data_IF_126181076895
#
_entry.id   IF_126181076895
#
_cell.length_a   1.000
_cell.length_b   1.000
_cell.length_c   1.000
_cell.angle_alpha   90.00
_cell.angle_beta   90.00
_cell.angle_gamma   90.00
#
_symmetry.space_group_name_H-M   'P 1'
#
loop_
_entity.id
_entity.type
_entity.pdbx_description
1 polymer ?
#
# COMPACT_ATOMS: atom_id res chain seq x y z
N UNK A 1 -5.32 -2.49 -10.26
CA UNK A 1 -5.01 -2.82 -8.42
C UNK A 1 -4.52 -3.91 -8.92
N UNK A 2 -5.65 -4.74 -9.65
CA UNK A 2 -4.94 -6.54 -9.49
C UNK A 2 -4.28 -6.65 -10.74
N UNK A 3 -3.64 -5.62 -11.48
CA UNK A 3 -2.63 -6.18 -12.49
C UNK A 3 -1.16 -6.16 -12.36
N UNK A 4 -0.39 -7.65 -12.96
CA UNK A 4 1.26 -7.34 -12.86
C UNK A 4 1.75 -6.21 -13.10
N UNK A 5 3.34 -6.21 -13.22
CA UNK A 5 4.12 -4.99 -13.67
C UNK A 5 3.89 -5.37 -15.53
N UNK A 6 3.92 -6.41 -15.68
CA UNK A 6 4.29 -7.13 -16.84
C UNK A 6 3.23 -6.46 -17.77
N UNK A 7 1.82 -6.89 -16.71
CA UNK A 7 0.12 -6.26 -17.92
C UNK A 7 0.18 -5.03 -18.06
N UNK A 8 0.68 -4.20 -16.94
CA UNK A 8 0.71 -2.84 -16.68
C UNK A 8 1.97 -2.34 -17.75
N UNK A 9 2.97 -3.34 -18.18
CA UNK A 9 3.77 -2.26 -19.12
C UNK A 9 3.77 -2.46 -20.24
N UNK A 10 3.05 -3.72 -20.69
CA UNK A 10 2.04 -4.19 -21.98
C UNK A 10 1.31 -2.65 -22.81
N UNK A 11 0.40 -2.58 -21.78
CA UNK A 11 -0.78 -1.38 -21.70
C UNK A 11 0.30 0.06 -21.67
N UNK A 12 0.91 0.13 -20.90
CA UNK A 12 1.81 1.62 -21.30
C UNK A 12 2.50 1.61 -22.59
N UNK A 13 2.95 0.37 -23.07
CA UNK A 13 3.26 0.46 -24.22
C UNK A 13 2.50 0.33 -25.40
N UNK A 14 1.49 -0.18 -25.73
CA UNK A 14 0.64 -0.46 -26.75
C UNK A 14 -0.58 0.88 -26.79
N UNK A 15 -0.58 1.70 -25.59
CA UNK A 15 -1.92 2.88 -25.46
C UNK A 15 -0.81 4.24 -25.78
N UNK A 16 0.13 4.05 -25.11
CA UNK A 16 1.13 5.37 -24.94
C UNK A 16 0.61 6.17 -23.63
N UNK A 17 -0.33 5.48 -23.51
CA UNK A 17 -0.11 6.25 -21.67
C UNK A 17 0.51 7.00 -20.45
N UNK A 18 0.58 7.44 -20.12
CA UNK A 18 1.59 7.82 -18.92
C UNK A 18 0.48 6.80 -17.48
N UNK A 19 0.94 5.80 -16.63
CA UNK A 19 0.71 5.49 -15.90
C UNK A 19 0.94 5.70 -14.49
N UNK A 20 -0.21 5.96 -13.67
CA UNK A 20 -0.18 6.20 -11.69
C UNK A 20 0.03 4.62 -11.44
N UNK A 21 1.47 4.58 -10.77
CA UNK A 21 1.36 3.11 -9.40
C UNK A 21 1.22 3.57 -8.60
N UNK A 22 0.35 3.05 -7.43
CA UNK A 22 0.49 2.44 -5.97
C UNK A 22 1.52 2.22 -5.94
N UNK A 23 2.00 2.89 -5.20
CA UNK A 23 3.68 2.12 -4.54
C UNK A 23 3.41 1.70 -2.81
N UNK A 24 2.03 2.88 -2.06
CA UNK A 24 1.99 2.42 -0.77
C UNK A 24 0.46 2.59 -0.39
N UNK A 25 -0.02 1.28 0.61
CA UNK A 25 -1.10 1.91 1.43
C UNK A 25 -2.11 0.82 0.55
N UNK A 26 -3.43 1.08 1.67
CA UNK A 26 -4.43 0.33 1.02
C UNK A 26 -5.25 -0.33 -0.19
N UNK A 27 -5.27 -1.44 -0.43
CA UNK A 27 -6.11 -1.19 -1.86
C UNK A 27 -7.90 -1.75 -1.18
N UNK A 28 -8.32 -0.70 -2.10
CA UNK A 28 -9.68 -0.91 -2.10
C UNK A 28 -9.91 -2.35 -2.50
N UNK A 29 -11.02 -3.34 -1.58
CA UNK A 29 -11.39 -4.46 -1.98
C UNK A 29 -12.65 -4.60 -2.27
N UNK A 30 -13.29 -3.96 -1.79
CA UNK A 30 -15.11 -3.72 -1.53
C UNK A 30 -15.47 -2.31 -1.13
N UNK A 31 -16.84 -2.20 -1.94
CA UNK A 31 -17.61 -1.20 -1.68
C UNK A 31 -19.05 -1.59 -1.51
N UNK A 32 -20.05 -1.21 -0.62
CA UNK A 32 -21.01 -0.99 0.40
C UNK A 32 -22.26 0.01 -0.06
N UNK A 33 -23.43 -0.38 -0.38
CA UNK A 33 -24.38 0.51 -0.60
C UNK A 33 -24.93 1.16 0.71
N UNK A 34 -24.78 -0.16 1.94
CA UNK A 34 -24.94 0.13 2.91
C UNK A 34 -24.01 0.29 3.79
N UNK A 35 -23.71 1.65 4.89
CA UNK A 35 -22.87 1.53 5.95
C UNK A 35 -22.94 0.95 7.13
N UNK A 36 -22.72 -0.41 7.40
CA UNK A 36 -22.89 -1.00 8.26
C UNK A 36 -22.95 -0.65 9.95
N UNK A 37 -21.17 0.35 9.65
CA UNK A 37 -20.54 1.24 11.24
C UNK A 37 -21.65 2.08 11.68
N UNK A 38 -22.79 2.36 11.05
CA UNK A 38 -23.62 3.75 11.50
C UNK A 38 -24.82 2.75 12.37
N UNK A 39 -25.17 1.78 12.58
CA UNK A 39 -24.98 0.54 13.45
C UNK A 39 -24.79 0.89 14.39
N UNK A 40 -23.71 1.34 14.60
CA UNK A 40 -22.52 0.88 16.04
C UNK A 40 -22.34 2.40 16.66
N UNK A 41 -22.76 3.70 15.34
CA UNK A 41 -22.20 4.40 16.23
C UNK A 41 -23.10 4.89 17.90
N UNK A 42 -24.33 4.37 17.96
CA UNK A 42 -24.77 4.44 19.59
C UNK A 42 -24.36 4.10 20.09
N UNK A 43 -23.44 2.30 20.19
CA UNK A 43 -23.05 1.72 20.91
C UNK A 43 -21.88 2.10 21.31
N UNK A 44 -20.64 2.47 20.32
CA UNK A 44 -19.33 3.02 20.60
C UNK A 44 -19.36 4.39 20.85
N UNK A 45 -20.50 5.59 20.82
CA UNK A 45 -20.42 6.75 21.66
C UNK A 45 -19.51 7.69 20.13
N UNK A 46 -18.92 6.87 18.95
CA UNK A 46 -18.30 7.51 18.18
C UNK A 46 -19.26 7.65 17.26
N UNK A 47 -19.35 9.19 16.52
CA UNK A 47 -20.55 9.56 14.97
C UNK A 47 -19.26 9.45 13.70
N UNK A 48 -20.04 9.23 12.79
CA UNK A 48 -19.15 9.55 11.22
C UNK A 48 -19.00 11.18 11.58
N UNK A 49 -18.03 11.15 10.56
CA UNK A 49 -16.94 10.50 9.70
C UNK A 49 -16.19 10.17 10.64
N UNK A 50 -16.05 10.48 12.28
CA UNK A 50 -14.60 9.95 13.05
C UNK A 50 -14.44 8.69 13.54
N UNK A 51 -15.96 7.62 13.13
CA UNK A 51 -15.83 6.48 13.33
C UNK A 51 -15.06 5.77 12.21
N UNK A 52 -15.21 6.03 11.28
CA UNK A 52 -14.15 5.66 9.70
C UNK A 52 -12.86 6.57 9.77
N UNK A 53 -12.78 6.38 10.58
CA UNK A 53 -11.22 7.18 11.04
C UNK A 53 -10.93 5.99 12.26
N UNK A 54 -11.14 5.47 12.43
CA UNK A 54 -10.85 4.64 13.80
C UNK A 54 -10.21 3.28 12.90
N UNK A 55 -8.87 2.63 13.54
CA UNK A 55 -8.64 1.51 13.12
C UNK A 55 -9.24 -0.10 13.20
N UNK A 56 -10.29 0.15 12.57
CA UNK A 56 -11.40 -1.01 12.51
C UNK A 56 -10.93 -2.04 11.43
N UNK A 57 -10.52 -3.22 11.96
CA UNK A 57 -10.33 -4.60 11.31
C UNK A 57 -11.01 -5.75 11.28
N UNK A 58 -11.55 -6.20 10.14
CA UNK A 58 -12.54 -7.26 10.10
C UNK A 58 -11.51 -8.41 10.11
N UNK A 59 -11.03 -9.56 11.07
CA UNK A 59 -9.95 -10.68 10.90
C UNK A 59 -10.77 -12.18 10.77
N UNK A 60 -9.85 -13.07 9.96
CA UNK A 60 -10.52 -14.34 10.31
C UNK A 60 -8.50 -15.02 9.85
N UNK A 61 -8.63 -15.77 10.62
CA UNK A 61 -6.95 -16.13 11.10
C UNK A 61 -5.78 -15.36 10.37
N UNK A 62 -4.84 -15.30 9.67
CA UNK A 62 -4.14 -14.56 8.84
C UNK A 62 -4.71 -13.75 7.91
N UNK A 63 -5.95 -13.83 7.76
CA UNK A 63 -6.65 -12.36 6.67
C UNK A 63 -6.98 -11.61 7.80
N UNK A 64 -6.93 -9.95 7.50
CA UNK A 64 -7.36 -8.81 8.32
C UNK A 64 -8.20 -8.16 6.91
N UNK A 65 -9.04 -7.12 7.25
CA UNK A 65 -9.67 -6.31 6.07
C UNK A 65 -9.71 -5.09 6.97
N UNK A 66 -9.80 -4.16 6.32
CA UNK A 66 -9.64 -2.62 7.13
C UNK A 66 -11.11 -2.15 6.78
N UNK A 67 -11.93 -1.68 7.40
CA UNK A 67 -13.64 -1.07 7.14
C UNK A 67 -13.22 0.32 7.26
N UNK A 68 -13.40 1.30 6.16
CA UNK A 68 -13.56 2.65 6.46
C UNK A 68 -15.36 2.87 5.88
N UNK A 69 -16.39 2.20 6.62
CA UNK A 69 -17.79 2.41 6.77
C UNK A 69 -18.27 1.71 5.28
N UNK A 70 -18.89 2.56 4.11
CA UNK A 70 -19.12 1.76 3.14
C UNK A 70 -17.73 1.14 2.01
N UNK A 71 -16.94 1.39 2.43
CA UNK A 71 -15.49 0.75 1.80
C UNK A 71 -14.66 -0.28 2.82
N UNK A 72 -14.67 -1.41 1.97
CA UNK A 72 -13.79 -2.67 2.57
C UNK A 72 -12.01 -2.13 2.08
N UNK A 73 -10.87 -2.37 2.95
CA UNK A 73 -9.89 -2.09 2.72
C UNK A 73 -9.04 -3.36 2.82
N UNK A 74 -7.68 -3.60 2.02
CA UNK A 74 -6.77 -5.00 2.34
C UNK A 74 -6.30 -4.38 3.76
N UNK A 75 -5.93 -4.95 4.83
CA UNK A 75 -5.83 -5.42 6.06
C UNK A 75 -4.06 -4.82 5.75
N UNK A 76 -3.06 -5.25 4.99
CA UNK A 76 -1.80 -5.38 4.81
C UNK A 76 -1.82 -3.78 3.63
N UNK A 77 -0.34 -3.22 3.93
CA UNK A 77 0.04 -2.16 3.11
C UNK A 77 0.79 -2.71 1.43
N UNK A 78 -0.23 -2.04 0.75
CA UNK A 78 0.91 -2.00 -0.62
C UNK A 78 2.36 -1.56 -0.12
N UNK A 79 3.34 -1.99 -0.18
CA UNK A 79 4.75 -1.48 -0.14
C UNK A 79 5.59 -1.68 -1.12
N UNK A 80 6.22 -0.41 -2.25
CA UNK A 80 7.16 -1.01 -3.52
C UNK A 80 8.14 -0.67 -2.99
N UNK A 81 8.86 0.34 -2.02
CA UNK A 81 9.81 0.66 -1.41
C UNK A 81 11.21 0.78 -2.29
N UNK A 82 11.44 -0.51 -1.77
CA UNK A 82 13.09 -1.56 -2.54
C UNK A 82 12.47 -1.65 -4.28
N UNK A 83 11.29 -1.66 -4.51
CA UNK A 83 11.29 -1.97 -5.96
C UNK A 83 11.57 -0.29 -6.58
N UNK A 84 11.34 0.50 -5.82
CA UNK A 84 10.91 2.41 -6.76
C UNK A 84 12.26 2.51 -7.92
N UNK A 85 13.15 2.28 -7.49
CA UNK A 85 14.66 1.91 -8.57
C UNK A 85 14.44 1.05 -9.36
N UNK A 86 13.66 -0.45 -9.65
CA UNK A 86 13.33 -0.82 -10.94
C UNK A 86 12.34 0.04 -11.81
N UNK A 87 11.38 0.41 -10.91
CA UNK A 87 10.05 1.37 -11.42
C UNK A 87 10.41 2.46 -12.23
N UNK A 88 12.22 3.27 -11.82
CA UNK A 88 11.85 3.88 -11.94
C UNK A 88 12.95 3.76 -13.83
N UNK A 89 13.70 2.91 -13.46
CA UNK A 89 14.76 2.48 -14.62
C UNK A 89 13.26 1.84 -15.72
N UNK A 90 12.30 1.45 -15.47
CA UNK A 90 11.62 0.65 -16.42
C UNK A 90 10.57 1.99 -16.90
N UNK A 91 11.29 3.43 -16.71
CA UNK A 91 10.03 4.77 -16.83
C UNK A 91 9.00 4.99 -16.26
N UNK A 92 8.47 4.47 -15.61
CA UNK A 92 7.27 5.13 -14.54
C UNK A 92 8.04 6.51 -13.90
N UNK A 93 6.67 6.89 -13.96
CA UNK A 93 7.19 8.26 -13.01
C UNK A 93 6.03 8.92 -12.13
N UNK A 94 4.59 8.60 -12.40
CA UNK A 94 3.80 9.08 -11.37
C UNK A 94 3.44 7.76 -10.63
N UNK A 95 3.36 8.50 -9.46
CA UNK A 95 3.22 7.22 -8.10
C UNK A 95 2.41 7.99 -6.73
N UNK A 96 1.63 7.04 -6.54
CA UNK A 96 0.37 7.05 -5.51
C UNK A 96 0.70 6.51 -4.39
N UNK A 97 -0.01 7.32 -3.15
CA UNK A 97 -0.19 6.77 -1.86
C UNK A 97 -1.11 6.60 -1.60
N UNK A 98 -1.75 5.74 -1.18
CA UNK A 98 -2.92 5.19 -0.24
C UNK A 98 -3.18 5.45 0.84
N UNK A 99 -3.71 6.84 1.28
CA UNK A 99 -3.39 6.92 2.63
C UNK A 99 -4.94 7.77 3.08
N UNK A 100 -5.87 8.18 1.96
CA UNK A 100 -7.13 8.81 3.04
C UNK A 100 -7.64 8.47 4.15
N UNK A 101 -7.31 7.30 4.24
CA UNK A 101 -7.89 6.74 5.94
C UNK A 101 -6.91 6.65 6.88
N UNK A 102 -5.62 6.92 6.94
CA UNK A 102 -4.80 6.87 7.38
C UNK A 102 -4.89 8.23 8.34
N UNK A 103 -3.86 8.43 9.70
CA UNK A 103 -3.92 9.10 10.56
C UNK A 103 -2.96 10.39 9.96
N UNK A 104 -3.08 11.36 10.40
CA UNK A 104 -2.16 12.63 9.85
C UNK A 104 -0.59 12.25 10.10
N UNK A 105 -0.18 11.30 11.39
CA UNK A 105 1.24 11.26 11.79
C UNK A 105 1.62 9.93 10.42
N UNK A 106 0.91 8.89 9.86
CA UNK A 106 1.06 8.16 9.26
C UNK A 106 1.39 8.87 7.60
N UNK A 107 0.46 10.15 7.06
CA UNK A 107 0.17 10.91 6.01
C UNK A 107 1.75 11.37 6.25
N UNK A 108 2.65 12.32 7.31
CA UNK A 108 3.75 12.61 6.92
C UNK A 108 4.30 12.21 7.23
N UNK A 109 5.07 10.78 8.33
CA UNK A 109 6.09 9.91 8.37
C UNK A 109 6.42 9.67 6.70
N UNK A 110 5.34 8.78 6.46
CA UNK A 110 5.72 7.83 4.77
C UNK A 110 5.53 8.41 3.77
N UNK A 111 5.18 9.56 3.70
CA UNK A 111 5.08 10.58 2.25
C UNK A 111 6.49 11.32 2.79
N UNK A 112 7.32 11.56 3.57
CA UNK A 112 8.68 12.18 4.00
C UNK A 112 9.61 10.95 3.51
N UNK A 113 9.43 9.75 3.83
CA UNK A 113 10.29 8.46 3.35
C UNK A 113 10.04 8.17 1.85
N UNK A 114 8.93 8.29 1.11
CA UNK A 114 8.98 8.23 -0.13
C UNK A 114 9.40 9.39 -0.85
N UNK A 115 9.34 10.67 -0.20
CA UNK A 115 9.56 11.29 -0.96
C UNK A 115 11.36 11.94 -1.16
N UNK A 116 11.74 11.20 -0.36
CA UNK A 116 13.27 11.38 0.00
C UNK A 116 14.09 9.75 -0.73
N UNK A 117 12.76 8.88 -1.21
CA UNK A 117 13.11 7.65 -1.88
C UNK A 117 13.04 8.34 -3.43
N UNK A 118 12.39 8.87 -3.53
CA UNK A 118 12.16 9.19 -4.99
C UNK A 118 13.13 10.05 -5.63
N UNK A 119 13.44 10.94 -4.65
CA UNK A 119 14.54 12.11 -4.81
C UNK A 119 16.13 11.32 -4.95
N UNK A 120 16.36 10.30 -3.78
CA UNK A 120 17.72 9.41 -4.10
C UNK A 120 16.99 8.45 -5.58
N UNK A 121 16.66 8.07 -6.02
CA UNK A 121 16.23 7.33 -7.16
C UNK A 121 16.55 8.18 -7.85
N UNK A 122 16.04 9.45 -8.34
CA UNK A 122 16.08 10.31 -9.45
C UNK A 122 17.62 10.76 -9.28
N UNK A 123 18.41 10.71 -8.71
CA UNK A 123 19.65 11.19 -8.53
C UNK A 123 20.25 9.93 -8.68
N UNK A 124 19.98 8.66 -8.99
CA UNK A 124 21.01 7.20 -9.67
C UNK A 124 21.52 6.42 -8.28
N UNK A 125 20.55 6.73 -6.99
CA UNK A 125 20.94 5.86 -5.80
C UNK A 125 19.93 4.66 -5.89
N UNK A 126 20.68 3.61 -4.92
CA UNK A 126 19.88 2.25 -5.39
C UNK A 126 19.65 1.87 -3.77
N UNK A 127 20.54 2.55 -2.89
CA UNK A 127 20.42 2.29 -1.69
C UNK A 127 19.04 2.58 -0.89
N UNK A 128 18.65 1.97 0.17
CA UNK A 128 17.51 2.77 0.96
C UNK A 128 18.00 2.42 2.07
N UNK A 129 18.13 3.49 3.11
CA UNK A 129 18.36 3.85 4.85
C UNK A 129 17.17 2.75 5.47
N UNK A 130 18.08 1.99 6.89
CA UNK A 130 17.04 0.90 7.43
C UNK A 130 15.73 1.72 8.17
N UNK A 131 16.13 3.15 8.72
CA UNK A 131 15.38 4.35 9.16
C UNK A 131 13.98 4.02 8.24
N UNK A 132 13.85 4.02 7.02
CA UNK A 132 12.86 3.92 6.48
C UNK A 132 12.20 2.99 6.76
N UNK A 133 12.92 2.02 6.42
CA UNK A 133 11.95 0.57 6.58
C UNK A 133 11.22 0.02 8.43
N UNK A 134 12.20 0.97 9.05
CA UNK A 134 11.62 1.24 10.56
C UNK A 134 9.84 2.24 10.92
N UNK A 135 10.26 3.09 10.25
CA UNK A 135 9.24 4.03 9.89
C UNK A 135 7.88 3.40 8.73
N UNK A 136 8.10 2.10 8.25
CA UNK A 136 6.92 1.62 7.60
C UNK A 136 6.71 0.67 8.18
N UNK A 137 7.34 0.20 8.96
CA UNK A 137 6.94 -1.14 9.62
C UNK A 137 6.25 -0.53 11.03
N UNK A 138 6.60 0.58 11.19
CA UNK A 138 5.60 1.07 12.27
C UNK A 138 4.16 1.33 12.46
N UNK A 139 4.16 2.14 10.84
CA UNK A 139 2.64 2.18 10.18
C UNK A 139 2.09 1.26 10.17
N UNK A 140 2.81 -0.05 9.84
CA UNK A 140 1.98 -1.29 9.16
C UNK A 140 1.42 -1.61 10.42
N UNK A 141 0.18 -1.98 10.70
CA UNK A 141 -0.40 -2.59 11.54
C UNK A 141 -0.72 -4.15 11.49
N UNK A 142 -1.07 -4.49 10.01
CA UNK A 142 -1.28 -6.61 9.50
C UNK A 142 0.12 -6.77 8.95
N UNK A 143 0.85 -5.90 8.30
CA UNK A 143 1.59 -6.78 7.56
C UNK A 143 2.13 -5.91 5.95
N UNK A 144 3.16 -5.98 5.41
CA UNK A 144 3.00 -5.18 4.24
C UNK A 144 2.85 -6.65 3.37
N UNK A 145 2.82 -6.44 1.86
CA UNK A 145 2.44 -6.39 0.49
C UNK A 145 2.88 -6.10 -0.87
N UNK A 146 2.36 -6.61 -1.94
CA UNK A 146 3.07 -5.96 -3.35
C UNK A 146 1.89 -5.97 -3.74
N UNK A 147 0.54 -6.12 -3.41
CA UNK A 147 -0.31 -6.30 -4.01
C UNK A 147 -0.98 -7.06 -5.06
N UNK A 148 -0.74 -7.00 -6.28
CA UNK A 148 -0.69 -7.99 -7.60
C UNK A 148 0.45 -7.48 -8.84
N UNK A 149 1.33 -6.63 -8.11
CA UNK A 149 2.50 -6.77 -9.47
C UNK A 149 3.19 -7.32 -9.57
N UNK A 150 3.07 -8.37 -8.70
CA UNK A 150 4.19 -9.73 -9.26
C UNK A 150 3.57 -11.04 -9.47
N UNK A 151 2.18 -10.62 -9.82
CA UNK A 151 1.47 -12.11 -10.53
C UNK A 151 0.88 -13.17 -9.29
N UNK A 152 1.20 -12.88 -8.12
CA UNK A 152 0.90 -13.30 -7.07
C UNK A 152 -0.67 -12.54 -6.33
N UNK A 153 -1.16 -13.42 -5.36
CA UNK A 153 -2.05 -13.24 -4.51
C UNK A 153 -1.81 -11.93 -3.96
N UNK A 154 -2.77 -10.41 -3.69
CA UNK A 154 -2.28 -9.36 -3.29
C UNK A 154 -1.57 -9.12 -1.75
N UNK A 155 -2.00 -10.52 -1.17
CA UNK A 155 -1.55 -10.52 0.20
C UNK A 155 0.40 -10.70 0.62
N UNK A 156 0.79 -11.20 -0.71
CA UNK A 156 2.48 -11.53 -0.39
C UNK A 156 3.10 -10.57 -0.69
N UNK A 157 4.56 -10.79 0.00
CA UNK A 157 5.27 -9.91 -0.03
C UNK A 157 6.20 -10.66 -0.76
N UNK A 158 7.06 -9.77 -2.07
CA UNK A 158 7.71 -10.69 -2.96
C UNK A 158 9.48 -9.35 -2.82
N UNK A 159 10.34 -9.41 -1.85
CA UNK A 159 11.45 -8.67 -1.98
C UNK A 159 12.50 -8.84 -3.06
N UNK A 160 12.77 -7.41 -3.22
CA UNK A 160 13.56 -7.43 -4.86
C UNK A 160 15.05 -7.70 -4.46
N UNK A 161 15.18 -8.17 -3.09
CA UNK A 161 16.70 -9.05 -2.86
C UNK A 161 16.18 -10.23 -1.97
N UNK A 162 16.11 -11.14 -2.80
CA UNK A 162 16.42 -12.93 -2.54
C UNK A 162 17.21 -12.84 -1.37
N UNK A 163 17.55 -13.09 -0.01
CA UNK A 163 18.28 -13.50 0.72
C UNK A 163 18.12 -15.42 0.18
N UNK A 164 19.05 -15.89 -0.19
CA UNK A 164 19.05 -17.25 -0.12
C UNK A 164 19.00 -17.93 0.96
N UNK A 165 17.63 -18.36 1.88
CA UNK A 165 17.31 -19.44 2.43
C UNK A 165 18.12 -20.20 1.67
N UNK A 166 19.35 -20.41 2.71
CA UNK A 166 20.30 -21.27 2.76
C UNK A 166 19.43 -22.87 4.10
N UNK A 167 18.80 -23.32 3.71
CA UNK A 167 17.98 -24.73 4.01
C UNK A 167 18.86 -25.10 4.66
N UNK A 168 18.65 -25.46 5.88
CA UNK A 168 19.74 -26.56 6.55
C UNK A 168 18.86 -26.95 7.93
#
# INVERSE_FOLDING_TARGET
WELSLEEIGLLAKNTGAEIELLVHGKMPLGISDHCFLLEYEKAWGIRCPSLCQQDLFLRQGDWAMKSVGKGVLSGRDVCMLEHLPALWAAGYRTFRLAALSERPAYRAEVGAVYRAALTAVAAGGASLPEAWWETIRRHSRIGLCNGFYFGQSGQVYVPAHQEQEVRA
#
